data_IF_912279734362
#
_entry.id   IF_912279734362
#
_cell.length_a   1.000
_cell.length_b   1.000
_cell.length_c   1.000
_cell.angle_alpha   90.00
_cell.angle_beta   90.00
_cell.angle_gamma   90.00
#
_symmetry.space_group_name_H-M   'P 1'
#
loop_
_entity.id
_entity.type
_entity.pdbx_description
1 polymer ?
#
# COMPACT_ATOMS: atom_id res chain seq x y z
N UNK A 1 16.64 26.13 -3.95
CA UNK A 1 16.34 25.04 -3.25
C UNK A 1 15.50 24.02 -3.63
N UNK A 2 15.34 23.71 -4.97
CA UNK A 2 14.23 22.83 -4.86
C UNK A 2 14.53 21.50 -4.93
N UNK A 3 13.30 21.01 -4.52
CA UNK A 3 13.26 19.74 -3.67
C UNK A 3 12.91 18.70 -5.17
N UNK A 4 14.49 17.87 -5.42
CA UNK A 4 14.34 17.24 -6.16
C UNK A 4 13.19 15.84 -5.69
N UNK A 5 12.18 15.46 -6.10
CA UNK A 5 11.37 14.08 -5.97
C UNK A 5 12.54 13.32 -5.95
N UNK A 6 12.84 12.21 -5.24
CA UNK A 6 13.09 11.06 -5.31
C UNK A 6 13.08 10.25 -6.09
N UNK A 7 14.22 9.52 -6.85
CA UNK A 7 13.60 8.39 -8.18
C UNK A 7 12.68 7.31 -7.38
N UNK A 8 12.29 6.79 -8.49
CA UNK A 8 10.94 5.82 -8.23
C UNK A 8 11.89 4.35 -7.02
N UNK A 9 11.58 4.42 -6.07
CA UNK A 9 12.55 3.51 -5.84
C UNK A 9 10.94 1.96 -5.51
N UNK A 10 11.07 1.36 -6.12
CA UNK A 10 10.03 -0.04 -6.32
C UNK A 10 10.34 -0.71 -5.35
N UNK A 11 10.30 -0.95 -4.18
CA UNK A 11 10.91 -2.24 -2.95
C UNK A 11 9.81 -3.26 -3.00
N UNK A 12 9.77 -4.15 -3.58
CA UNK A 12 9.01 -5.19 -3.41
C UNK A 12 9.29 -6.33 -2.64
N UNK A 13 8.40 -6.28 -1.35
CA UNK A 13 8.73 -7.02 0.09
C UNK A 13 8.26 -8.61 -0.40
N UNK A 14 8.73 -9.58 -0.40
CA UNK A 14 8.29 -10.65 -0.32
C UNK A 14 8.54 -11.19 1.25
N UNK A 15 7.34 -11.43 1.71
CA UNK A 15 7.38 -11.79 3.42
C UNK A 15 6.82 -12.86 3.72
N UNK A 16 6.81 -13.76 4.38
CA UNK A 16 7.19 -15.31 4.86
C UNK A 16 6.96 -15.37 6.43
N UNK A 17 6.34 -16.29 6.56
CA UNK A 17 6.08 -17.10 8.09
C UNK A 17 6.92 -17.76 8.98
N UNK A 18 7.28 -18.31 9.55
CA UNK A 18 7.81 -19.19 10.31
C UNK A 18 6.90 -19.65 11.46
N UNK A 19 6.40 -21.44 11.58
CA UNK A 19 5.76 -21.97 12.32
C UNK A 19 6.72 -22.51 13.20
N UNK A 20 6.12 -22.34 14.49
CA UNK A 20 6.28 -23.14 15.90
C UNK A 20 5.51 -22.64 16.80
N UNK A 21 4.60 -23.86 17.68
CA UNK A 21 5.26 -25.13 17.64
C UNK A 21 3.63 -25.69 18.32
N UNK A 22 3.11 -26.89 18.22
CA UNK A 22 1.52 -26.85 18.70
C UNK A 22 1.48 -26.86 20.26
N UNK A 23 -0.15 -26.69 20.23
CA UNK A 23 -0.80 -27.89 21.38
C UNK A 23 -2.20 -28.09 20.24
N UNK A 24 -2.79 -29.18 20.29
CA UNK A 24 -3.70 -29.54 20.31
C UNK A 24 -4.85 -29.22 20.96
N UNK A 25 -6.14 -28.34 20.56
CA UNK A 25 -7.59 -29.21 21.39
C UNK A 25 -8.73 -29.12 20.72
N UNK A 26 -9.17 -30.21 20.19
CA UNK A 26 -10.50 -30.45 19.96
C UNK A 26 -11.86 -30.00 21.06
N UNK A 27 -12.66 -28.89 21.03
CA UNK A 27 -14.02 -29.10 21.83
C UNK A 27 -15.01 -27.86 21.23
N UNK A 28 -15.78 -28.44 20.52
CA UNK A 28 -17.55 -28.55 20.56
C UNK A 28 -17.90 -27.26 20.89
N UNK A 29 -19.28 -27.00 20.50
CA UNK A 29 -20.64 -26.30 20.53
C UNK A 29 -20.98 -25.04 19.77
N UNK A 30 -21.59 -24.71 18.40
CA UNK A 30 -22.89 -25.03 18.77
C UNK A 30 -23.59 -24.13 19.61
N UNK A 31 -24.28 -23.02 18.89
CA UNK A 31 -25.90 -22.47 19.58
C UNK A 31 -26.12 -21.15 19.13
N UNK A 32 -27.42 -20.86 18.14
CA UNK A 32 -28.08 -19.69 18.55
C UNK A 32 -28.37 -18.78 17.41
N UNK A 33 -28.52 -19.00 16.32
CA UNK A 33 -29.45 -17.63 15.75
C UNK A 33 -30.63 -17.55 16.46
N UNK A 34 -30.65 -15.91 16.63
CA UNK A 34 -32.25 -15.63 16.34
C UNK A 34 -32.14 -13.78 16.01
N UNK A 35 -32.81 -13.92 14.70
CA UNK A 35 -33.09 -12.57 14.43
C UNK A 35 -34.37 -11.65 15.37
N UNK A 36 -34.18 -10.33 15.23
CA UNK A 36 -35.45 -9.59 14.80
C UNK A 36 -35.29 -8.15 14.56
N UNK A 37 -36.38 -7.59 13.97
CA UNK A 37 -36.42 -6.38 13.70
C UNK A 37 -36.98 -5.15 14.13
N UNK A 38 -36.66 -3.95 13.80
CA UNK A 38 -38.14 -2.48 14.00
C UNK A 38 -38.45 -2.20 14.13
N UNK A 39 -37.92 -0.44 13.91
CA UNK A 39 -39.02 0.81 14.32
C UNK A 39 -38.64 1.41 15.64
N UNK A 40 -38.71 3.27 15.63
CA UNK A 40 -39.28 3.44 14.56
C UNK A 40 -39.70 5.01 15.34
N UNK A 41 -39.13 6.24 14.87
CA UNK A 41 -40.01 7.41 14.70
C UNK A 41 -40.78 8.65 15.69
N UNK A 42 -40.24 9.81 15.95
CA UNK A 42 -40.25 11.12 16.56
C UNK A 42 -39.55 11.92 17.28
N UNK A 43 -39.34 12.89 17.06
CA UNK A 43 -40.03 14.56 16.58
C UNK A 43 -40.19 14.94 17.96
N UNK A 44 -40.01 16.21 18.47
CA UNK A 44 -39.88 17.66 18.01
C UNK A 44 -39.48 19.00 19.05
N UNK A 45 -38.69 19.50 19.07
CA UNK A 45 -38.44 20.93 19.76
C UNK A 45 -39.83 21.26 21.10
N UNK A 46 -39.28 21.90 21.95
CA UNK A 46 -38.19 22.72 22.64
C UNK A 46 -39.43 24.09 22.69
N UNK A 47 -39.24 24.77 24.00
CA UNK A 47 -39.08 26.17 24.30
C UNK A 47 -39.13 26.52 25.46
N UNK A 48 -38.00 27.55 25.74
CA UNK A 48 -37.91 27.89 27.04
C UNK A 48 -38.56 29.11 27.67
N UNK A 49 -38.72 29.39 29.10
CA UNK A 49 -39.78 30.53 29.44
C UNK A 49 -39.34 30.19 31.21
N UNK A 50 -38.41 31.24 31.78
CA UNK A 50 -38.84 32.04 33.22
C UNK A 50 -39.35 33.06 33.10
N UNK A 51 -39.89 33.56 34.19
CA UNK A 51 -39.11 34.62 35.42
C UNK A 51 -39.78 34.40 36.85
N UNK A 52 -38.84 34.80 37.65
CA UNK A 52 -38.80 35.63 39.06
C UNK A 52 -39.75 35.47 39.67
N UNK A 53 -40.15 34.86 41.01
CA UNK A 53 -39.78 36.11 42.80
C UNK A 53 -41.24 36.21 43.38
N UNK A 54 -40.81 35.67 44.69
CA UNK A 54 -40.92 36.10 45.74
C UNK A 54 -41.40 35.95 46.85
N UNK A 55 -40.37 35.70 47.75
CA UNK A 55 -40.05 35.79 49.12
C UNK A 55 -41.76 35.22 50.23
N UNK A 56 -41.63 34.97 51.07
CA UNK A 56 -42.35 34.75 52.69
C UNK A 56 -41.61 33.83 53.05
N UNK A 57 -41.01 34.19 54.54
CA UNK A 57 -41.07 33.91 55.77
C UNK A 57 -41.31 31.92 56.17
N UNK A 58 -40.89 31.49 57.29
CA UNK A 58 -41.38 30.87 58.24
C UNK A 58 -40.71 29.32 58.79
N UNK A 59 -39.87 28.89 59.44
CA UNK A 59 -39.29 27.51 60.15
C UNK A 59 -40.72 26.99 60.13
N UNK A 60 -40.41 25.63 60.61
CA UNK A 60 -40.65 24.42 60.86
C UNK A 60 -40.09 23.11 60.39
N UNK A 61 -38.75 22.52 61.40
CA UNK A 61 -38.74 20.82 61.74
C UNK A 61 -38.04 19.84 60.59
N UNK A 62 -37.28 19.86 60.97
CA UNK A 62 -36.51 18.63 61.49
C UNK A 62 -37.39 17.26 60.35
N UNK A 63 -36.21 16.81 59.65
CA UNK A 63 -36.34 15.56 58.65
C UNK A 63 -35.10 15.36 58.24
N UNK A 64 -33.99 14.33 59.30
CA UNK A 64 -32.94 14.11 58.59
C UNK A 64 -32.82 12.90 57.77
N UNK A 65 -32.67 13.37 55.85
CA UNK A 65 -32.85 13.26 55.09
C UNK A 65 -31.66 11.95 55.19
N UNK A 66 -31.49 10.78 55.44
CA UNK A 66 -30.46 9.91 55.36
C UNK A 66 -30.14 9.74 53.94
N UNK A 67 -28.93 10.23 53.24
CA UNK A 67 -28.45 9.60 51.62
C UNK A 67 -27.70 8.75 52.29
N UNK A 68 -27.95 7.76 52.01
CA UNK A 68 -27.25 6.10 51.36
C UNK A 68 -26.36 6.51 50.33
N UNK A 69 -24.82 6.61 50.48
CA UNK A 69 -23.96 6.92 49.43
C UNK A 69 -24.18 5.24 48.77
N UNK A 70 -24.81 4.93 47.95
CA UNK A 70 -24.76 4.00 46.49
C UNK A 70 -23.18 4.26 46.20
N UNK A 71 -21.82 3.98 46.33
CA UNK A 71 -21.00 3.72 45.95
C UNK A 71 -20.84 2.42 44.78
N UNK A 72 -20.52 3.30 43.07
CA UNK A 72 -20.81 2.11 42.31
C UNK A 72 -19.68 1.41 42.84
N UNK A 73 -19.79 0.13 42.42
CA UNK A 73 -18.76 -1.04 42.57
C UNK A 73 -18.34 -0.73 40.95
N UNK A 74 -17.29 0.10 41.21
CA UNK A 74 -16.17 -0.08 39.93
C UNK A 74 -16.03 -1.72 39.34
N UNK A 75 -16.74 -2.51 38.82
CA UNK A 75 -16.24 -3.92 37.82
C UNK A 75 -14.84 -3.26 37.06
N UNK A 76 -14.01 -3.70 37.44
CA UNK A 76 -12.36 -3.84 37.05
C UNK A 76 -12.46 -4.90 35.57
N UNK A 77 -13.81 -4.16 34.14
CA UNK A 77 -13.26 -5.14 33.58
C UNK A 77 -12.09 -5.15 32.83
N UNK A 78 -11.20 -6.64 33.20
CA UNK A 78 -9.94 -6.73 32.82
C UNK A 78 -10.28 -6.85 31.15
N UNK A 79 -10.06 -5.67 30.23
CA UNK A 79 -10.29 -6.23 28.67
C UNK A 79 -8.54 -6.92 28.22
N UNK A 80 -9.03 -8.14 28.52
CA UNK A 80 -8.24 -8.87 28.26
C UNK A 80 -8.14 -8.87 26.30
N UNK A 81 -7.26 -8.08 26.01
CA UNK A 81 -6.39 -7.94 24.91
C UNK A 81 -6.81 -9.25 23.82
N UNK A 82 -7.50 -9.50 22.93
CA UNK A 82 -7.37 -11.12 22.16
C UNK A 82 -6.18 -10.85 21.88
N UNK A 83 -5.48 -12.38 22.05
CA UNK A 83 -4.39 -12.80 21.49
C UNK A 83 -4.61 -12.85 20.02
N UNK A 84 -4.75 -11.95 19.47
CA UNK A 84 -4.80 -12.20 18.11
C UNK A 84 -2.82 -12.10 17.65
N UNK A 85 -2.27 -13.36 17.74
CA UNK A 85 -1.13 -13.56 17.25
C UNK A 85 -0.93 -12.67 15.53
N UNK A 86 -0.49 -11.85 15.26
CA UNK A 86 -0.35 -11.16 14.34
C UNK A 86 -0.01 -12.10 13.20
N UNK A 87 0.32 -12.26 12.41
CA UNK A 87 1.69 -12.80 11.25
C UNK A 87 2.57 -11.67 11.59
N UNK A 88 3.86 -12.53 11.09
CA UNK A 88 5.21 -11.66 11.41
C UNK A 88 4.82 -11.48 9.80
N UNK A 89 5.89 -10.63 9.59
CA UNK A 89 6.09 -10.00 7.84
C UNK A 89 7.82 -9.92 8.04
N UNK A 90 8.38 -10.40 7.19
CA UNK A 90 9.44 -10.06 7.09
C UNK A 90 9.64 -9.86 6.17
N UNK A 91 10.96 -9.45 5.41
CA UNK A 91 11.30 -8.88 3.82
C UNK A 91 12.56 -10.08 3.23
N UNK A 92 12.25 -10.49 2.35
CA UNK A 92 13.27 -11.51 2.18
C UNK A 92 14.30 -11.44 0.69
N UNK A 93 13.53 -10.52 -0.38
CA UNK A 93 14.08 -9.93 -1.29
C UNK A 93 14.17 -8.29 -1.71
N UNK A 94 14.99 -7.68 -2.40
CA UNK A 94 14.92 -6.28 -2.93
C UNK A 94 15.66 -6.57 -4.15
N UNK A 95 15.43 -5.56 -5.03
CA UNK A 95 15.26 -5.27 -6.28
C UNK A 95 15.11 -3.89 -6.44
N UNK A 96 16.06 -2.93 -7.22
CA UNK A 96 16.20 -1.66 -7.39
C UNK A 96 16.87 -1.20 -8.87
N UNK A 97 16.06 0.14 -9.41
CA UNK A 97 16.70 0.27 -10.66
C UNK A 97 16.60 1.91 -10.48
N UNK A 98 17.91 2.45 -10.25
CA UNK A 98 18.58 3.40 -9.24
C UNK A 98 19.30 4.31 -10.29
N UNK A 99 19.12 5.60 -10.48
CA UNK A 99 20.23 6.56 -10.86
C UNK A 99 21.71 5.86 -10.13
N UNK A 100 21.45 5.49 -9.15
CA UNK A 100 22.67 5.06 -8.81
C UNK A 100 23.34 3.38 -8.60
N UNK A 101 22.39 2.77 -9.60
CA UNK A 101 22.66 1.33 -9.84
C UNK A 101 21.08 0.71 -9.39
N UNK A 102 21.10 -0.19 -10.64
CA UNK A 102 20.14 -1.67 -10.86
C UNK A 102 20.30 -2.83 -10.46
N UNK A 103 21.49 -2.92 -9.16
CA UNK A 103 21.98 -3.84 -8.30
C UNK A 103 21.76 -3.67 -6.85
N UNK A 104 20.66 -4.16 -5.83
CA UNK A 104 20.63 -4.11 -4.43
C UNK A 104 22.36 -3.20 -3.99
N UNK A 105 23.71 -3.86 -4.27
CA UNK A 105 24.48 -4.19 -3.64
C UNK A 105 25.17 -2.49 -3.95
N UNK A 106 25.26 -2.54 -5.18
CA UNK A 106 25.96 -1.57 -5.73
C UNK A 106 25.30 -0.04 -5.66
N UNK A 107 23.99 -0.18 -5.47
CA UNK A 107 22.95 0.72 -5.15
C UNK A 107 23.61 1.03 -3.46
N UNK A 108 23.95 0.12 -2.76
CA UNK A 108 23.97 0.73 -1.10
C UNK A 108 25.61 0.81 -1.20
N UNK A 109 26.29 0.63 -1.71
CA UNK A 109 27.88 1.02 -1.63
C UNK A 109 27.78 2.28 -2.33
N UNK A 110 27.59 2.52 -3.44
CA UNK A 110 27.27 3.89 -4.33
C UNK A 110 26.80 5.09 -2.67
N UNK A 111 25.48 4.93 -2.29
CA UNK A 111 25.15 5.31 -1.51
C UNK A 111 26.03 5.92 -0.37
N UNK A 112 26.90 4.56 0.07
CA UNK A 112 27.63 4.82 1.64
C UNK A 112 28.91 5.86 0.89
N UNK A 113 29.60 5.25 -0.52
CA UNK A 113 30.32 6.02 -0.63
C UNK A 113 30.03 7.49 -1.02
N UNK A 114 29.16 8.05 -0.99
CA UNK A 114 28.14 9.46 -1.20
C UNK A 114 28.12 9.83 -2.68
N UNK A 115 28.10 9.45 -3.43
CA UNK A 115 27.66 9.03 -4.69
C UNK A 115 26.75 10.30 -5.36
N UNK A 116 26.47 10.59 -5.91
CA UNK A 116 25.81 11.52 -6.25
C UNK A 116 24.87 11.16 -7.77
N UNK A 117 23.67 10.54 -7.94
CA UNK A 117 22.99 10.27 -8.84
C UNK A 117 22.51 11.59 -9.68
N UNK A 118 22.28 12.73 -9.11
CA UNK A 118 21.99 13.69 -10.10
C UNK A 118 22.98 14.15 -11.38
N UNK A 119 22.71 14.45 -12.05
CA UNK A 119 23.20 15.48 -13.29
C UNK A 119 22.98 16.30 -14.67
N UNK A 120 23.08 16.69 -14.78
CA UNK A 120 22.37 17.26 -16.36
C UNK A 120 21.82 16.50 -16.70
N UNK A 121 20.86 17.04 -17.34
CA UNK A 121 19.30 16.39 -18.24
C UNK A 121 20.03 16.25 -19.51
N UNK A 122 19.86 14.68 -19.86
CA UNK A 122 20.11 14.34 -21.23
C UNK A 122 19.26 13.57 -21.81
N UNK A 123 18.16 13.59 -22.01
CA UNK A 123 16.88 12.83 -22.17
C UNK A 123 16.37 14.09 -23.07
N UNK A 124 16.67 15.07 -23.14
CA UNK A 124 15.89 16.19 -23.87
C UNK A 124 16.38 17.55 -23.58
N UNK A 125 16.50 18.66 -24.90
CA UNK A 125 16.53 19.87 -24.92
C UNK A 125 16.15 20.58 -23.45
N UNK A 126 16.58 21.19 -22.31
CA UNK A 126 16.35 21.58 -21.18
C UNK A 126 16.70 23.24 -21.35
N UNK A 127 17.43 23.23 -22.54
CA UNK A 127 18.45 24.95 -22.66
C UNK A 127 17.21 26.19 -22.24
N UNK A 128 15.86 25.82 -22.36
CA UNK A 128 14.98 27.22 -22.16
C UNK A 128 14.39 26.61 -20.38
N UNK A 129 14.98 25.50 -19.89
CA UNK A 129 14.17 25.80 -18.73
C UNK A 129 15.13 25.86 -17.43
N UNK A 130 14.39 26.95 -16.06
CA UNK A 130 15.31 27.22 -14.83
C UNK A 130 15.73 26.13 -14.31
N UNK A 131 15.55 25.14 -14.84
CA UNK A 131 15.83 23.50 -13.93
C UNK A 131 16.36 22.41 -14.98
N UNK A 132 17.80 22.16 -14.92
CA UNK A 132 18.41 21.71 -15.94
C UNK A 132 19.50 20.11 -15.84
N UNK A 133 18.80 19.72 -14.01
CA UNK A 133 19.47 18.78 -13.35
C UNK A 133 18.19 17.68 -12.96
N UNK A 134 18.30 16.48 -13.12
CA UNK A 134 17.59 15.36 -12.69
C UNK A 134 18.89 13.85 -12.57
N UNK A 135 17.86 13.59 -11.80
CA UNK A 135 18.13 12.10 -11.32
C UNK A 135 18.50 10.78 -12.47
N UNK A 136 18.66 11.22 -13.60
CA UNK A 136 18.92 10.33 -14.49
C UNK A 136 18.67 8.88 -14.61
N UNK A 137 18.08 7.76 -14.97
CA UNK A 137 18.69 6.64 -15.49
C UNK A 137 19.11 6.25 -16.56
N UNK A 138 20.88 6.39 -16.27
CA UNK A 138 21.44 6.91 -18.11
C UNK A 138 21.47 5.72 -18.60
N UNK A 139 22.13 4.22 -18.19
CA UNK A 139 22.15 3.46 -18.64
C UNK A 139 20.59 2.15 -17.95
N UNK A 140 19.90 1.61 -18.94
CA UNK A 140 18.88 0.45 -18.64
C UNK A 140 18.69 -0.41 -19.59
N UNK A 141 18.64 -2.12 -19.25
CA UNK A 141 18.23 -3.03 -20.10
C UNK A 141 17.11 -3.67 -19.66
N UNK A 142 15.95 -3.98 -20.35
CA UNK A 142 15.20 -4.98 -20.06
C UNK A 142 15.31 -6.18 -20.64
N UNK A 143 16.84 -6.68 -20.80
CA UNK A 143 16.97 -7.74 -21.18
C UNK A 143 16.74 -9.08 -20.20
N UNK A 144 16.69 -9.95 -20.52
CA UNK A 144 15.95 -10.97 -19.25
C UNK A 144 14.80 -10.79 -18.32
N UNK A 145 14.65 -9.54 -18.01
CA UNK A 145 13.40 -8.79 -17.20
C UNK A 145 11.67 -8.58 -18.06
N UNK A 146 11.96 -8.03 -19.21
CA UNK A 146 10.49 -7.96 -19.95
C UNK A 146 10.54 -8.96 -21.23
N UNK A 147 9.49 -8.83 -21.41
CA UNK A 147 9.17 -9.65 -22.83
C UNK A 147 9.44 -8.44 -24.22
N UNK A 148 10.10 -8.74 -25.15
CA UNK A 148 10.75 -7.77 -25.89
C UNK A 148 9.60 -6.84 -26.69
N UNK A 149 8.63 -7.60 -26.77
CA UNK A 149 7.06 -6.90 -27.36
C UNK A 149 6.27 -6.01 -26.40
N UNK A 150 6.62 -5.97 -24.95
CA UNK A 150 6.64 -5.21 -24.45
C UNK A 150 6.81 -3.70 -24.11
N UNK A 151 8.83 -4.23 -23.94
CA UNK A 151 9.70 -3.37 -23.51
C UNK A 151 9.62 -2.08 -24.94
N UNK A 152 9.20 -2.32 -26.09
CA UNK A 152 8.79 -1.20 -26.92
C UNK A 152 8.01 -0.55 -26.80
N UNK A 153 6.89 -0.61 -26.25
CA UNK A 153 5.38 -0.34 -25.93
C UNK A 153 5.28 0.70 -24.70
N UNK A 154 5.63 0.08 -24.03
CA UNK A 154 5.48 0.45 -22.26
C UNK A 154 6.10 1.67 -21.79
N UNK A 155 5.92 2.18 -20.91
CA UNK A 155 6.66 3.83 -20.14
C UNK A 155 7.61 2.91 -19.74
N UNK A 156 8.76 4.08 -19.77
CA UNK A 156 9.80 3.84 -18.84
C UNK A 156 9.25 3.21 -17.36
N UNK A 157 8.53 4.10 -16.82
CA UNK A 157 8.08 3.24 -15.20
C UNK A 157 7.74 2.30 -15.07
N UNK A 158 7.14 1.76 -15.75
CA UNK A 158 6.36 0.58 -16.02
C UNK A 158 7.48 -0.52 -16.09
N UNK A 159 9.01 -0.44 -17.04
CA UNK A 159 9.88 -1.45 -17.05
C UNK A 159 10.58 -1.49 -16.08
N UNK A 160 11.08 0.20 -14.86
CA UNK A 160 11.26 -0.12 -13.88
C UNK A 160 10.78 -0.82 -13.01
N UNK A 161 9.43 -0.25 -12.56
CA UNK A 161 8.47 -1.41 -11.80
C UNK A 161 8.65 -3.10 -12.28
N UNK A 162 8.37 -3.48 -13.14
CA UNK A 162 8.64 -5.09 -13.65
C UNK A 162 9.74 -5.45 -13.35
N UNK A 163 10.93 -4.31 -13.51
CA UNK A 163 12.26 -5.04 -13.07
C UNK A 163 12.34 -5.28 -12.21
N UNK A 164 12.73 -4.33 -11.87
CA UNK A 164 13.00 -3.87 -9.98
C UNK A 164 12.10 -4.96 -9.01
N UNK A 165 10.73 -5.38 -9.61
CA UNK A 165 9.78 -6.64 -8.80
C UNK A 165 10.69 -7.99 -9.12
N UNK A 166 11.00 -8.08 -10.64
CA UNK A 166 11.42 -9.73 -10.78
C UNK A 166 12.73 -10.10 -10.23
N UNK A 167 13.84 -8.57 -9.94
CA UNK A 167 15.31 -8.60 -9.40
C UNK A 167 14.73 -9.08 -7.83
N UNK A 168 13.92 -8.31 -7.23
CA UNK A 168 13.50 -8.72 -5.42
C UNK A 168 12.96 -10.07 -5.41
N UNK A 169 11.96 -10.58 -6.60
CA UNK A 169 12.05 -11.99 -6.70
C UNK A 169 12.93 -12.95 -6.89
N UNK A 170 14.04 -12.51 -7.22
CA UNK A 170 15.49 -13.61 -8.10
C UNK A 170 16.16 -13.48 -6.64
N UNK A 171 16.10 -12.07 -5.66
CA UNK A 171 17.30 -11.92 -4.66
C UNK A 171 16.66 -12.65 -3.23
N UNK A 172 15.17 -13.05 -3.42
CA UNK A 172 14.46 -13.30 -2.36
C UNK A 172 14.48 -14.56 -2.37
N UNK A 173 14.98 -15.63 -3.62
CA UNK A 173 15.62 -17.31 -3.33
C UNK A 173 14.00 -17.37 -4.61
N UNK A 174 13.26 -16.92 -5.29
CA UNK A 174 12.10 -17.06 -5.50
C UNK A 174 12.65 -17.49 -7.37
N UNK A 175 13.02 -18.61 -7.31
CA UNK A 175 13.34 -18.83 -8.47
C UNK A 175 12.14 -19.41 -9.48
N UNK A 176 11.98 -20.13 -10.60
CA UNK A 176 11.15 -20.48 -11.28
C UNK A 176 10.00 -21.98 -10.87
N UNK A 177 11.33 -22.72 -10.48
CA UNK A 177 10.68 -23.85 -9.65
C UNK A 177 10.18 -23.50 -8.97
N UNK A 178 10.57 -22.88 -7.65
CA UNK A 178 9.76 -22.08 -6.32
C UNK A 178 8.53 -21.55 -6.54
N UNK A 179 8.84 -20.91 -7.82
CA UNK A 179 7.62 -19.78 -8.00
C UNK A 179 6.19 -21.16 -8.30
N UNK A 180 6.73 -22.07 -9.14
CA UNK A 180 5.54 -23.15 -9.62
C UNK A 180 4.47 -23.80 -8.55
N UNK A 181 5.42 -24.06 -7.29
CA UNK A 181 4.76 -24.50 -5.95
C UNK A 181 4.39 -23.96 -5.38
N UNK A 182 4.07 -22.29 -5.25
CA UNK A 182 3.38 -21.40 -4.75
C UNK A 182 1.71 -21.41 -5.43
N UNK A 183 1.04 -21.45 -4.20
CA UNK A 183 -0.25 -20.89 -4.43
C UNK A 183 -0.40 -19.74 -5.22
N UNK A 184 -0.80 -19.67 -6.11
CA UNK A 184 -1.12 -18.15 -6.50
C UNK A 184 -1.84 -17.37 -6.85
N UNK A 185 -2.96 -17.81 -6.28
CA UNK A 185 -4.67 -17.35 -5.29
C UNK A 185 -4.11 -16.63 -3.93
N UNK A 186 -2.83 -17.07 -3.39
CA UNK A 186 -2.35 -15.96 -2.30
C UNK A 186 -0.91 -15.06 -2.76
N UNK A 187 -0.65 -15.17 -3.69
CA UNK A 187 0.67 -14.54 -4.16
C UNK A 187 0.16 -13.00 -4.52
N UNK A 188 0.43 -11.80 -4.27
CA UNK A 188 -0.31 -10.70 -4.14
C UNK A 188 0.90 -9.21 -4.72
N UNK A 189 0.30 -8.67 -5.56
CA UNK A 189 1.59 -7.85 -6.37
C UNK A 189 0.85 -5.86 -5.95
N UNK A 190 1.28 -5.52 -4.88
CA UNK A 190 1.38 -3.80 -4.89
C UNK A 190 2.25 -2.99 -5.21
N UNK A 191 2.08 -2.48 -6.12
CA UNK A 191 3.25 -1.85 -6.68
C UNK A 191 2.77 -0.10 -7.48
N UNK A 192 2.93 0.95 -6.57
CA UNK A 192 2.64 2.41 -7.26
C UNK A 192 3.26 3.03 -7.67
N UNK A 193 2.69 4.53 -8.45
CA UNK A 193 3.14 4.79 -9.78
C UNK A 193 1.91 6.10 -8.80
N UNK A 194 3.03 7.05 -8.89
CA UNK A 194 2.48 8.63 -8.46
C UNK A 194 1.67 9.70 -10.04
N UNK A 195 2.34 9.63 -10.72
CA UNK A 195 1.58 10.38 -11.83
C UNK A 195 1.83 9.21 -12.64
N UNK A 196 1.85 7.46 -12.78
CA UNK A 196 1.95 6.81 -14.12
C UNK A 196 2.83 7.08 -15.15
N UNK A 197 2.42 6.96 -16.41
CA UNK A 197 2.82 6.71 -17.59
C UNK A 197 2.77 8.00 -18.57
N UNK A 198 3.45 9.15 -17.65
CA UNK A 198 3.39 10.73 -18.36
C UNK A 198 3.76 10.90 -19.91
N UNK A 199 5.62 10.39 -20.13
CA UNK A 199 5.91 9.71 -21.71
C UNK A 199 4.44 9.67 -22.63
N UNK A 200 3.84 8.28 -22.25
CA UNK A 200 2.70 7.78 -23.22
C UNK A 200 1.88 9.18 -23.51
N UNK A 201 1.34 9.57 -22.27
CA UNK A 201 0.11 10.77 -22.22
C UNK A 201 0.43 11.45 -22.70
N UNK A 202 1.66 12.44 -22.98
CA UNK A 202 2.44 13.01 -23.54
C UNK A 202 2.55 12.95 -25.13
N UNK A 203 2.82 11.53 -25.57
CA UNK A 203 2.71 11.48 -27.08
C UNK A 203 1.53 10.79 -27.34
N UNK A 204 0.23 11.00 -26.84
CA UNK A 204 -0.85 10.60 -27.14
C UNK A 204 -1.26 12.17 -27.44
N UNK A 205 -1.48 13.09 -26.55
CA UNK A 205 -1.94 14.45 -26.72
C UNK A 205 -1.00 14.69 -27.65
N UNK A 206 -0.18 14.78 -28.20
CA UNK A 206 0.53 15.21 -29.48
C UNK A 206 0.07 14.30 -30.91
N UNK A 207 -0.48 12.92 -30.45
CA UNK A 207 -0.97 12.00 -31.55
C UNK A 207 -2.18 12.95 -31.91
N UNK A 208 -2.89 12.93 -30.85
CA UNK A 208 -4.65 13.42 -31.34
C UNK A 208 -4.57 15.16 -31.60
N UNK A 209 -3.19 15.73 -31.46
CA UNK A 209 -3.33 17.09 -32.46
C UNK A 209 -2.86 16.69 -34.17
N UNK A 210 -2.66 15.94 -34.30
CA UNK A 210 -2.74 15.28 -35.56
C UNK A 210 -4.28 15.04 -36.32
N UNK A 211 -4.19 13.74 -35.72
CA UNK A 211 -5.94 13.12 -35.95
C UNK A 211 -6.07 12.06 -34.37
N UNK A 212 -7.57 11.80 -34.22
CA UNK A 212 -7.77 10.90 -33.42
C UNK A 212 -7.41 9.40 -33.53
N UNK A 213 -7.25 9.03 -35.14
CA UNK A 213 -6.46 7.70 -35.36
C UNK A 213 -5.52 7.38 -35.19
N UNK A 214 -4.85 8.97 -35.07
CA UNK A 214 -3.11 8.45 -34.53
C UNK A 214 -2.45 7.86 -33.50
N UNK A 215 -3.28 8.54 -32.15
CA UNK A 215 -3.57 7.66 -30.80
C UNK A 215 -3.28 6.26 -31.07
N UNK A 216 -2.30 6.20 -29.81
CA UNK A 216 -2.38 4.53 -29.47
C UNK A 216 -3.35 4.16 -28.75
N UNK A 217 -4.05 2.88 -29.46
CA UNK A 217 -4.73 2.37 -28.33
C UNK A 217 -4.04 1.90 -27.23
N UNK A 218 -3.14 1.38 -27.04
CA UNK A 218 -2.48 0.93 -25.60
C UNK A 218 -2.42 2.16 -24.48
N UNK A 219 -2.49 3.49 -25.24
CA UNK A 219 -2.18 5.09 -24.25
C UNK A 219 -3.06 5.09 -22.94
N UNK A 220 -3.99 4.53 -23.13
CA UNK A 220 -4.73 4.29 -21.46
C UNK A 220 -4.26 3.64 -20.72
N UNK A 221 -4.31 2.49 -21.42
CA UNK A 221 -3.41 1.43 -20.44
C UNK A 221 -1.94 1.77 -19.53
N UNK A 222 -1.05 2.30 -20.70
CA UNK A 222 0.15 2.40 -20.46
C UNK A 222 0.44 3.54 -19.75
N UNK A 223 -0.54 4.36 -19.72
CA UNK A 223 -0.57 5.84 -19.11
C UNK A 223 -1.33 5.46 -17.29
N UNK A 224 -2.00 4.66 -16.85
CA UNK A 224 -2.60 4.08 -15.46
C UNK A 224 -1.40 3.77 -14.93
N UNK A 225 -1.63 4.21 -13.58
CA UNK A 225 -0.83 4.31 -12.14
C UNK A 225 -0.68 2.49 -11.91
N UNK A 226 -1.61 1.96 -12.43
CA UNK A 226 -2.03 0.50 -11.61
C UNK A 226 -1.58 -0.70 -12.56
N UNK A 227 -0.86 -0.18 -13.96
CA UNK A 227 -0.82 -1.19 -14.93
C UNK A 227 0.91 -1.63 -14.68
N UNK A 228 1.37 -0.83 -13.85
CA UNK A 228 2.86 -1.91 -13.56
C UNK A 228 2.98 -3.07 -12.63
N UNK A 229 1.62 -2.94 -12.35
CA UNK A 229 1.44 -3.87 -10.53
C UNK A 229 1.00 -4.81 -11.69
N UNK A 230 -0.27 -4.31 -12.29
CA UNK A 230 -1.42 -5.70 -13.53
C UNK A 230 -0.61 -6.60 -14.22
N UNK A 231 0.28 -5.75 -14.78
CA UNK A 231 1.35 -6.70 -15.66
C UNK A 231 2.57 -7.60 -15.17
N UNK A 232 2.97 -7.20 -13.96
CA UNK A 232 3.89 -7.97 -13.22
C UNK A 232 3.10 -9.05 -12.64
N UNK A 233 1.83 -9.12 -12.02
CA UNK A 233 0.82 -9.89 -11.67
C UNK A 233 0.66 -10.95 -12.62
N UNK A 234 0.18 -10.41 -14.02
CA UNK A 234 -0.15 -11.35 -15.19
C UNK A 234 0.88 -11.86 -15.52
N UNK A 235 2.26 -11.63 -15.62
CA UNK A 235 3.54 -12.07 -16.42
C UNK A 235 4.38 -13.52 -14.90
N UNK A 236 3.73 -13.28 -13.83
CA UNK A 236 4.31 -13.93 -12.94
C UNK A 236 3.18 -15.08 -12.36
N UNK A 237 1.80 -14.65 -13.31
CA UNK A 237 0.73 -15.71 -13.09
C UNK A 237 0.22 -15.45 -11.29
N UNK A 238 0.01 -14.63 -10.89
CA UNK A 238 0.04 -14.20 -9.59
C UNK A 238 -1.41 -13.67 -9.44
N UNK A 239 -2.11 -14.16 -8.71
CA UNK A 239 -3.77 -14.05 -8.53
C UNK A 239 -4.63 -13.54 -6.90
N UNK A 240 -3.47 -13.12 -6.23
CA UNK A 240 -4.11 -12.67 -5.03
C UNK A 240 -4.05 -10.64 -4.86
N UNK A 241 -3.97 -10.29 -4.39
CA UNK A 241 -4.61 -8.98 -3.90
C UNK A 241 -3.72 -8.03 -5.28
N UNK A 242 -4.18 -7.20 -5.53
CA UNK A 242 -3.25 -6.99 -7.18
C UNK A 242 -4.15 -5.40 -7.23
N UNK A 243 -3.33 -4.57 -6.94
CA UNK A 243 -3.53 -3.09 -6.66
C UNK A 243 -2.92 -1.94 -6.83
N UNK A 244 -3.40 -0.65 -7.09
CA UNK A 244 -1.78 0.45 -6.56
C UNK A 244 -2.89 0.96 -5.99
N UNK A 245 -1.69 1.86 -5.19
CA UNK A 245 -2.27 3.31 -3.96
C UNK A 245 -1.30 4.08 -4.81
N UNK A 246 -2.18 5.68 -5.10
CA UNK A 246 -1.19 6.79 -5.65
C UNK A 246 -1.57 7.92 -4.23
N UNK A 247 -0.52 7.96 -3.77
CA UNK A 247 -0.54 9.06 -2.29
C UNK A 247 0.88 10.16 -3.22
N UNK A 248 1.64 10.56 -3.77
CA UNK A 248 2.34 11.38 -4.64
C UNK A 248 3.76 10.60 -3.99
N UNK A 249 4.59 11.32 -3.11
CA UNK A 249 6.05 11.06 -2.72
C UNK A 249 5.82 9.44 -1.64
N UNK A 250 4.75 9.35 -0.66
CA UNK A 250 4.21 8.38 0.07
C UNK A 250 3.77 7.08 -0.83
N UNK A 251 3.70 7.17 -2.02
CA UNK A 251 3.03 5.77 -2.83
C UNK A 251 3.37 4.36 -2.67
N UNK A 252 5.04 4.62 -2.38
CA UNK A 252 5.80 3.47 -2.06
C UNK A 252 5.51 2.90 -0.58
N UNK A 253 5.80 3.78 0.24
CA UNK A 253 4.80 3.34 2.05
C UNK A 253 3.92 2.80 2.09
N UNK A 254 3.37 3.81 1.50
CA UNK A 254 1.80 2.92 1.53
C UNK A 254 1.13 1.66 0.92
N UNK A 255 2.31 1.28 -0.79
CA UNK A 255 2.06 0.40 -1.05
C UNK A 255 2.35 -0.99 -0.11
N UNK A 256 3.75 -0.94 1.01
CA UNK A 256 4.88 -1.61 1.54
C UNK A 256 3.84 -1.93 2.81
N UNK A 257 3.10 -0.64 3.48
CA UNK A 257 1.95 -0.81 4.61
C UNK A 257 1.14 -1.87 3.67
N UNK A 258 0.03 -1.50 3.10
CA UNK A 258 -0.94 -2.62 2.33
C UNK A 258 -0.45 -3.42 2.65
N UNK A 259 0.72 -4.23 1.37
CA UNK A 259 1.19 -5.34 1.69
C UNK A 259 1.47 -6.22 2.77
N UNK A 260 2.28 -5.46 3.81
CA UNK A 260 1.95 -6.11 5.04
C UNK A 260 0.66 -6.45 5.42
N UNK A 261 0.09 -5.53 5.53
CA UNK A 261 -1.61 -6.07 6.10
C UNK A 261 -2.22 -6.86 5.40
N UNK A 262 -2.15 -7.30 3.96
CA UNK A 262 -2.53 -8.11 3.35
C UNK A 262 -2.33 -9.27 3.85
N UNK A 263 -0.77 -9.09 4.20
CA UNK A 263 0.18 -11.11 4.56
C UNK A 263 -0.53 -11.08 6.29
N UNK A 264 -0.82 -9.74 7.10
CA UNK A 264 -0.51 -10.05 8.75
C UNK A 264 -2.49 -10.19 8.71
N UNK A 265 -3.40 -9.97 7.99
CA UNK A 265 -4.89 -10.65 7.71
C UNK A 265 -4.69 -12.31 7.46
N UNK A 266 -3.49 -12.70 6.60
CA UNK A 266 -3.85 -13.74 6.05
C UNK A 266 -4.12 -14.04 4.82
N UNK A 267 -4.72 -12.58 3.94
CA UNK A 267 -5.41 -12.37 2.64
C UNK A 267 -4.05 -13.00 1.16
N UNK A 268 -2.69 -12.83 1.73
CA UNK A 268 -1.55 -13.24 1.24
C UNK A 268 -0.62 -13.76 1.77
N UNK A 269 -0.50 -15.25 1.52
CA UNK A 269 0.56 -15.92 2.36
C UNK A 269 1.08 -17.34 1.28
N UNK A 270 1.96 -17.32 0.94
CA UNK A 270 2.06 -18.96 0.62
C UNK A 270 2.63 -19.92 1.52
N UNK A 271 1.89 -21.08 1.70
CA UNK A 271 2.08 -21.94 2.82
C UNK A 271 3.25 -23.09 2.78
N UNK A 272 4.08 -22.48 2.32
CA UNK A 272 5.53 -22.96 2.20
C UNK A 272 6.51 -22.24 2.46
N UNK A 273 7.27 -22.49 3.14
CA UNK A 273 8.69 -22.14 3.59
C UNK A 273 9.41 -20.76 2.85
N UNK A 274 9.55 -19.90 3.40
CA UNK A 274 10.42 -19.20 2.75
C UNK A 274 9.62 -17.83 1.76
N UNK A 275 9.27 -17.10 2.70
CA UNK A 275 8.57 -15.51 2.02
C UNK A 275 9.50 -14.50 2.70
#
# INVERSE_FOLDING_TARGET
>A
MAAAAPPLCAWLVAAGAHADCGADEHHRQQHRQTQCLDAGSGAMFGLDRRPLGARRRGSARSGMAMSVALQPERVIVEKKRPDVKQRRVVVTGMGVVTPLGHDPDVFYNNLLDGHSGISEIETFDCSKFPTRIAGEIKSFSTEGWVVPKLSKRMDKFMLYLITAGKKALENGGLTEEVRNDLDKTRCGVLIGSAMGGMKVFNDAIEALRVSYRKMNPFCVPFATTNMGSAILAMDLGWMGPNYSISTACATSNFCILNAANHIRRGEAVSNSMIL
#
